data_IF_348410311121
#
_entry.id   IF_348410311121
#
_cell.length_a   1.000
_cell.length_b   1.000
_cell.length_c   1.000
_cell.angle_alpha   90.00
_cell.angle_beta   90.00
_cell.angle_gamma   90.00
#
_symmetry.space_group_name_H-M   'P 1'
#
loop_
_entity.id
_entity.type
_entity.pdbx_description
1 polymer ?
#
# COMPACT_ATOMS: atom_id res chain seq x y z
N UNK A 1 -10.92 5.85 -12.27
CA UNK A 1 -10.25 4.72 -10.85
C UNK A 1 -9.90 5.51 -10.06
N UNK A 2 -10.25 5.40 -9.15
CA UNK A 2 -10.66 5.73 -7.61
C UNK A 2 -9.38 6.27 -7.37
N UNK A 3 -8.95 7.34 -6.73
CA UNK A 3 -7.68 7.67 -5.91
C UNK A 3 -8.11 7.50 -4.73
N UNK A 4 -9.06 7.36 -4.42
CA UNK A 4 -9.44 6.60 -2.73
C UNK A 4 -9.03 5.55 -2.70
N UNK A 5 -9.09 3.93 -3.54
CA UNK A 5 -9.12 2.64 -3.87
C UNK A 5 -7.48 2.81 -3.06
N UNK A 6 -6.15 4.02 -4.16
CA UNK A 6 -4.90 3.85 -4.04
C UNK A 6 -4.62 4.35 -2.69
N UNK A 7 -4.99 5.36 -2.44
CA UNK A 7 -4.70 5.57 -1.03
C UNK A 7 -5.43 4.72 -0.18
N UNK A 8 -6.45 3.77 0.15
CA UNK A 8 -6.98 3.68 0.70
C UNK A 8 -5.60 2.23 1.17
N UNK A 9 -5.46 1.28 0.22
CA UNK A 9 -4.47 0.37 -0.43
C UNK A 9 -2.73 0.67 0.65
N UNK A 10 -2.12 2.08 0.33
CA UNK A 10 -1.40 2.07 0.99
C UNK A 10 -1.40 2.24 2.36
N UNK A 11 -2.62 2.66 3.00
CA UNK A 11 -2.97 3.13 4.15
C UNK A 11 -3.16 1.74 4.94
N UNK A 12 -3.72 1.11 4.57
CA UNK A 12 -4.05 -0.52 5.21
C UNK A 12 -2.66 -1.30 5.16
N UNK A 13 -1.63 -0.71 4.20
CA UNK A 13 -0.07 -1.48 4.26
C UNK A 13 0.81 -0.96 5.34
N UNK A 14 0.33 0.22 5.11
CA UNK A 14 1.14 1.09 6.31
C UNK A 14 0.72 0.49 7.42
N UNK A 15 -0.19 0.59 8.01
CA UNK A 15 -1.13 -0.15 9.55
C UNK A 15 -0.25 -1.58 9.90
N UNK A 16 -0.51 -2.49 8.68
CA UNK A 16 -0.05 -3.60 8.86
C UNK A 16 1.86 -3.64 9.00
N UNK A 17 2.47 -2.92 8.28
CA UNK A 17 3.33 -2.65 8.38
C UNK A 17 4.27 -1.67 9.76
N UNK A 18 3.36 -1.19 10.28
CA UNK A 18 3.62 -0.51 11.63
C UNK A 18 3.25 -1.71 12.77
N UNK A 19 2.57 -2.41 12.35
CA UNK A 19 1.84 -3.61 13.57
C UNK A 19 3.05 -4.75 13.54
N UNK A 20 3.70 -5.00 12.03
CA UNK A 20 4.64 -5.72 12.46
C UNK A 20 6.31 -5.37 12.47
N UNK A 21 5.90 -4.33 12.58
CA UNK A 21 7.61 -3.60 13.08
C UNK A 21 7.22 -3.40 14.68
N UNK A 22 5.85 -3.46 14.72
CA UNK A 22 6.05 -3.28 16.60
C UNK A 22 5.69 -4.54 16.86
N UNK A 23 5.24 -5.61 16.48
CA UNK A 23 5.58 -7.22 16.97
C UNK A 23 6.60 -7.94 16.95
N UNK A 24 7.10 -7.94 18.68
CA UNK A 24 8.24 -8.47 18.81
C UNK A 24 8.30 -10.24 18.63
N UNK A 25 7.60 -10.40 17.28
CA UNK A 25 7.53 -11.94 17.08
C UNK A 25 7.68 -12.42 16.58
N UNK A 26 8.62 -13.25 15.78
CA UNK A 26 9.27 -13.18 14.48
C UNK A 26 8.12 -14.63 14.00
N UNK A 27 7.09 -14.65 13.97
CA UNK A 27 6.66 -15.88 13.71
C UNK A 27 5.90 -16.34 11.86
N UNK A 28 5.52 -17.28 11.51
CA UNK A 28 4.77 -17.43 9.70
C UNK A 28 3.64 -16.16 9.80
N UNK A 29 3.19 -16.21 10.81
CA UNK A 29 2.21 -14.82 10.62
C UNK A 29 2.71 -13.74 10.80
N UNK A 30 4.12 -13.11 10.86
CA UNK A 30 4.71 -11.69 10.87
C UNK A 30 5.24 -11.69 9.34
N UNK A 31 5.63 -12.55 8.55
CA UNK A 31 6.30 -13.03 7.59
C UNK A 31 4.87 -12.33 6.64
N UNK A 32 3.66 -13.28 6.37
CA UNK A 32 2.92 -13.07 5.83
C UNK A 32 2.60 -11.84 5.82
N UNK A 33 2.39 -11.26 7.56
CA UNK A 33 1.56 -9.82 7.65
C UNK A 33 2.74 -8.88 6.88
N UNK A 34 3.81 -9.26 6.94
CA UNK A 34 5.22 -8.30 6.54
C UNK A 34 4.84 -8.17 4.90
N UNK A 35 4.65 -9.62 3.83
CA UNK A 35 4.31 -9.77 2.71
C UNK A 35 3.38 -9.26 2.30
N UNK A 36 2.35 -9.21 3.06
CA UNK A 36 0.94 -8.14 2.78
C UNK A 36 1.17 -6.86 2.57
N UNK A 37 1.49 -6.57 3.93
CA UNK A 37 1.92 -5.05 3.97
C UNK A 37 2.71 -4.24 2.23
N UNK A 38 4.24 -5.26 1.89
CA UNK A 38 4.29 -4.90 1.07
C UNK A 38 4.28 -4.82 -0.31
N UNK A 39 3.35 -6.00 -0.64
CA UNK A 39 2.20 -5.63 -1.69
C UNK A 39 1.47 -5.02 -1.82
N UNK A 40 0.40 -4.39 -0.59
CA UNK A 40 -0.46 -3.10 -0.23
C UNK A 40 0.32 -1.86 -0.50
N UNK A 41 1.36 -1.51 -0.21
CA UNK A 41 1.97 -0.70 -0.31
C UNK A 41 2.28 0.05 -1.85
N UNK A 42 2.94 -0.97 -2.57
CA UNK A 42 3.31 -0.91 -3.90
C UNK A 42 2.21 -1.08 -4.88
N UNK A 43 0.92 -2.38 -4.54
CA UNK A 43 -0.17 -1.74 -5.35
C UNK A 43 -0.72 -0.67 -5.18
N UNK A 44 -0.72 -0.38 -4.11
CA UNK A 44 -1.72 1.38 -3.79
C UNK A 44 -0.24 2.82 -3.91
N UNK A 45 0.71 2.61 -3.85
CA UNK A 45 1.82 3.69 -4.58
C UNK A 45 1.43 3.62 -6.37
N UNK A 46 1.62 2.45 -7.12
CA UNK A 46 0.76 2.06 -8.55
C UNK A 46 -0.24 2.59 -8.94
N UNK A 47 -1.58 2.09 -8.23
CA UNK A 47 -2.75 2.79 -8.46
C UNK A 47 -2.76 4.21 -8.11
N UNK A 48 -1.99 5.22 -7.61
CA UNK A 48 -1.96 6.61 -7.31
C UNK A 48 -0.81 6.61 -8.01
N UNK A 49 -0.04 6.27 -8.76
CA UNK A 49 0.78 6.48 -9.53
C UNK A 49 0.06 6.74 -11.28
N UNK A 50 -0.17 5.78 -11.90
CA UNK A 50 -1.33 5.95 -12.60
C UNK A 50 -2.76 6.58 -12.69
N UNK A 51 -2.93 7.02 -11.72
CA UNK A 51 -4.20 8.05 -11.30
C UNK A 51 -2.97 9.59 -11.57
N UNK A 52 -1.96 10.06 -10.88
CA UNK A 52 -1.60 10.86 -11.27
C UNK A 52 -1.09 11.20 -12.51
N UNK A 53 -0.61 9.90 -13.26
CA UNK A 53 -0.38 10.05 -14.57
C UNK A 53 -0.96 10.23 -16.07
N UNK A 54 -2.62 9.69 -15.36
CA UNK A 54 -3.89 9.90 -16.32
C UNK A 54 -4.69 11.59 -16.14
N UNK A 55 -4.20 12.13 -14.46
CA UNK A 55 -4.77 13.49 -14.40
C UNK A 55 -3.58 14.46 -14.96
N UNK A 56 -2.71 14.54 -15.41
CA UNK A 56 -1.62 14.99 -15.76
C UNK A 56 -1.36 15.03 -17.43
N UNK A 57 -2.29 13.87 -18.06
CA UNK A 57 -2.30 14.03 -19.65
C UNK A 57 -4.09 14.23 -19.85
N UNK A 58 -4.73 14.76 -18.85
CA UNK A 58 -6.00 14.81 -19.11
C UNK A 58 -6.15 16.62 -19.13
N UNK A 59 -4.86 17.31 -18.33
CA UNK A 59 -4.60 18.87 -17.94
C UNK A 59 -3.91 19.62 -19.06
N UNK A 60 -3.61 18.72 -20.34
CA UNK A 60 -3.02 19.12 -21.63
C UNK A 60 -3.83 18.77 -22.76
#
# INVERSE_FOLDING_TARGET
MDKRLGFLFVAIGMCFLMLTLTMNVQNVAWTVMLGVSIVSNVTGTTLLFKYIREYKKQAF
#
